data_IF_248695546332
#
_entry.id   IF_248695546332
#
_cell.length_a   1.000
_cell.length_b   1.000
_cell.length_c   1.000
_cell.angle_alpha   90.00
_cell.angle_beta   90.00
_cell.angle_gamma   90.00
#
_symmetry.space_group_name_H-M   'P 1'
#
loop_
_entity.id
_entity.type
_entity.pdbx_description
1 polymer ?
#
# COMPACT_ATOMS: atom_id res chain seq x y z
N UNK A 1 -26.80 -32.47 8.51
CA UNK A 1 -26.52 -31.16 8.61
C UNK A 1 -26.70 -30.53 7.28
N UNK A 2 -27.08 -29.76 6.75
CA UNK A 2 -27.59 -29.37 5.24
C UNK A 2 -26.74 -28.40 5.36
N UNK A 3 -25.50 -28.66 4.34
CA UNK A 3 -24.27 -27.66 3.94
C UNK A 3 -25.23 -26.40 3.25
N UNK A 4 -25.80 -25.07 3.75
CA UNK A 4 -25.62 -24.32 3.04
C UNK A 4 -25.39 -23.61 2.08
N UNK A 5 -24.10 -23.57 2.32
CA UNK A 5 -22.68 -23.20 1.37
C UNK A 5 -22.55 -23.95 0.21
N UNK A 6 -23.21 -25.27 -0.18
CA UNK A 6 -23.35 -25.83 -1.25
C UNK A 6 -24.58 -25.88 -2.25
N UNK A 7 -25.57 -25.81 -1.03
CA UNK A 7 -27.07 -25.21 -2.08
C UNK A 7 -26.83 -24.32 -2.62
N UNK A 8 -26.40 -23.41 -2.50
CA UNK A 8 -26.50 -21.60 -2.75
C UNK A 8 -25.27 -21.91 -4.33
N UNK A 9 -24.12 -22.29 -3.73
CA UNK A 9 -23.27 -22.86 -4.97
C UNK A 9 -23.80 -23.38 -5.94
N UNK A 10 -24.58 -24.85 -5.67
CA UNK A 10 -24.84 -25.22 -6.45
C UNK A 10 -26.03 -24.43 -7.51
N UNK A 11 -27.28 -23.53 -6.57
CA UNK A 11 -27.65 -22.58 -7.12
C UNK A 11 -27.49 -21.23 -8.52
N UNK A 12 -26.20 -21.15 -7.48
CA UNK A 12 -25.42 -20.09 -8.83
C UNK A 12 -24.98 -20.45 -9.77
N UNK A 13 -24.67 -21.98 -9.94
CA UNK A 13 -24.01 -22.67 -11.01
C UNK A 13 -25.50 -22.97 -11.83
N UNK A 14 -26.44 -23.64 -11.05
CA UNK A 14 -27.42 -23.80 -11.85
C UNK A 14 -28.27 -22.39 -13.01
N UNK A 15 -28.05 -21.42 -11.91
CA UNK A 15 -28.51 -20.19 -12.63
C UNK A 15 -28.36 -19.91 -14.16
N UNK A 16 -26.68 -20.51 -14.83
CA UNK A 16 -26.54 -20.37 -16.23
C UNK A 16 -26.34 -19.08 -16.64
N UNK A 17 -25.42 -18.35 -15.91
CA UNK A 17 -25.43 -17.05 -16.75
C UNK A 17 -24.34 -17.09 -18.14
N UNK A 18 -25.16 -16.34 -18.76
CA UNK A 18 -24.48 -16.61 -20.54
C UNK A 18 -23.07 -15.57 -20.31
N UNK A 19 -22.28 -16.69 -20.76
CA UNK A 19 -21.00 -16.24 -21.50
C UNK A 19 -20.94 -14.89 -21.95
N UNK A 20 -21.06 -13.75 -21.92
CA UNK A 20 -20.98 -12.65 -22.62
C UNK A 20 -19.29 -12.52 -23.03
N UNK A 21 -18.70 -11.88 -23.86
CA UNK A 21 -17.91 -11.65 -24.57
C UNK A 21 -17.15 -10.27 -24.15
N UNK A 22 -16.20 -10.45 -23.55
CA UNK A 22 -15.52 -8.62 -22.88
C UNK A 22 -15.33 -7.82 -23.20
N UNK A 23 -16.19 -7.12 -23.19
CA UNK A 23 -16.12 -5.38 -24.15
C UNK A 23 -14.76 -5.32 -24.36
N UNK A 24 -14.32 -4.83 -25.38
CA UNK A 24 -13.06 -4.49 -25.84
C UNK A 24 -13.10 -2.89 -26.08
N UNK A 25 -12.81 -1.92 -24.64
CA UNK A 25 -12.83 -0.72 -24.49
C UNK A 25 -12.18 -0.03 -24.97
N UNK A 26 -10.86 -0.47 -26.33
CA UNK A 26 -9.82 0.40 -27.14
C UNK A 26 -9.50 1.19 -25.72
N UNK A 27 -8.92 0.87 -24.84
CA UNK A 27 -8.19 1.52 -23.98
C UNK A 27 -6.09 1.51 -24.33
N UNK A 28 -6.02 2.90 -24.28
CA UNK A 28 -4.50 3.06 -24.91
C UNK A 28 -4.05 3.40 -23.09
N UNK A 29 -2.90 2.88 -23.05
CA UNK A 29 -2.21 3.25 -21.66
C UNK A 29 -1.56 4.61 -22.19
N UNK A 30 -1.88 5.38 -20.72
CA UNK A 30 -1.32 6.63 -20.73
C UNK A 30 -0.08 6.26 -19.98
N UNK A 31 0.73 7.12 -20.65
CA UNK A 31 2.66 7.40 -20.19
C UNK A 31 2.22 8.84 -20.16
N UNK A 32 3.63 9.02 -18.71
CA UNK A 32 3.81 10.18 -18.50
C UNK A 32 5.55 10.38 -18.68
N UNK A 33 5.42 11.19 -19.11
CA UNK A 33 7.41 11.77 -19.14
C UNK A 33 8.02 11.57 -17.96
N UNK A 34 7.24 12.26 -16.88
CA UNK A 34 7.95 12.23 -15.55
C UNK A 34 6.96 11.00 -14.59
N UNK A 35 7.19 9.92 -14.31
CA UNK A 35 5.92 9.12 -13.37
C UNK A 35 6.21 9.84 -12.15
N UNK A 36 7.62 10.16 -11.58
CA UNK A 36 7.81 10.68 -10.24
C UNK A 36 7.28 11.64 -10.06
N UNK A 37 7.31 13.09 -10.76
CA UNK A 37 6.80 14.29 -10.53
C UNK A 37 5.24 13.95 -10.43
N UNK A 38 4.88 13.12 -11.19
CA UNK A 38 2.99 12.45 -11.43
C UNK A 38 2.89 12.16 -10.12
N UNK A 39 3.46 11.35 -9.82
CA UNK A 39 3.24 10.40 -8.57
C UNK A 39 3.22 11.41 -7.09
N UNK A 40 4.03 12.01 -7.06
CA UNK A 40 4.02 13.38 -6.25
C UNK A 40 2.84 14.19 -5.98
N UNK A 41 2.74 14.70 -7.22
CA UNK A 41 1.57 15.52 -7.65
C UNK A 41 0.46 14.88 -7.36
N UNK A 42 -0.11 13.41 -7.50
CA UNK A 42 -1.12 13.10 -7.17
C UNK A 42 -1.59 12.91 -5.72
N UNK A 43 -0.45 12.11 -5.03
CA UNK A 43 -0.08 12.03 -3.95
C UNK A 43 -0.44 13.38 -3.05
N UNK A 44 0.20 14.36 -2.99
CA UNK A 44 -0.12 15.58 -2.78
C UNK A 44 -1.25 16.14 -2.73
N UNK A 45 -2.16 15.99 -3.74
CA UNK A 45 -3.72 16.34 -3.98
C UNK A 45 -4.44 15.11 -3.16
N UNK A 46 -3.72 13.97 -3.08
CA UNK A 46 -4.79 13.03 -1.79
C UNK A 46 -4.08 13.56 -0.52
N UNK A 47 -3.75 14.10 -0.24
CA UNK A 47 -3.07 14.60 1.05
C UNK A 47 -2.21 14.15 1.63
N UNK A 48 -1.30 13.41 0.84
CA UNK A 48 0.38 12.94 1.30
C UNK A 48 1.61 13.94 0.59
N UNK A 49 2.59 13.15 0.92
CA UNK A 49 3.74 14.08 0.07
C UNK A 49 4.56 12.75 0.18
N UNK A 50 5.30 13.08 -1.02
CA UNK A 50 6.77 12.06 -1.47
C UNK A 50 8.07 13.10 -0.80
N UNK A 51 8.71 12.12 -0.27
CA UNK A 51 9.99 12.45 -0.01
C UNK A 51 11.41 11.53 -0.80
N UNK A 52 11.90 12.06 -1.92
CA UNK A 52 13.22 11.40 -2.21
C UNK A 52 13.97 11.67 -1.30
N UNK A 53 14.84 10.29 -1.41
CA UNK A 53 15.89 9.69 -0.56
C UNK A 53 16.84 10.22 -1.56
N UNK A 54 18.19 10.55 -1.56
CA UNK A 54 19.38 11.27 -2.50
C UNK A 54 20.80 9.86 -1.69
N UNK A 55 20.15 8.54 -1.13
CA UNK A 55 20.76 7.08 -0.53
C UNK A 55 22.02 7.82 0.65
N UNK A 56 22.16 9.05 0.84
CA UNK A 56 22.67 9.65 1.85
C UNK A 56 22.18 9.86 3.09
N UNK A 57 20.67 10.03 2.77
CA UNK A 57 19.94 10.23 4.34
C UNK A 57 19.19 9.26 4.68
N UNK A 58 19.01 8.80 5.69
CA UNK A 58 18.26 7.73 6.07
C UNK A 58 16.90 7.88 6.72
N UNK A 59 16.62 6.87 6.89
CA UNK A 59 14.91 6.70 6.92
C UNK A 59 14.64 7.70 8.24
N UNK A 60 15.26 7.41 9.31
CA UNK A 60 15.70 7.84 10.72
C UNK A 60 15.42 9.21 10.87
N UNK A 61 16.54 9.96 9.95
CA UNK A 61 16.29 11.22 9.25
C UNK A 61 14.92 11.65 9.02
N UNK A 62 14.49 11.10 8.53
CA UNK A 62 12.94 11.14 7.15
C UNK A 62 11.84 11.15 8.77
N UNK A 63 12.19 10.50 9.38
CA UNK A 63 11.49 10.29 10.33
C UNK A 63 11.34 11.64 11.18
N UNK A 64 12.80 12.18 11.60
CA UNK A 64 12.68 12.84 12.78
C UNK A 64 12.32 14.11 11.83
N UNK A 65 12.58 14.67 10.47
CA UNK A 65 12.11 15.37 9.90
C UNK A 65 10.82 15.78 9.82
N UNK A 66 10.04 14.78 9.48
CA UNK A 66 9.12 14.82 8.83
C UNK A 66 7.66 14.63 10.46
N UNK A 67 7.99 13.45 11.21
CA UNK A 67 6.95 13.81 12.73
C UNK A 67 8.06 13.87 14.11
N UNK A 68 8.45 15.10 13.91
CA UNK A 68 9.40 15.36 15.05
C UNK A 68 8.59 15.09 16.36
N UNK A 69 7.28 15.28 16.36
CA UNK A 69 7.30 14.96 17.85
C UNK A 69 6.26 13.18 18.18
N UNK A 70 6.28 12.25 17.15
CA UNK A 70 6.38 11.02 17.33
C UNK A 70 6.67 10.44 18.06
N UNK A 71 6.19 10.13 19.30
CA UNK A 71 6.58 9.04 20.26
C UNK A 71 6.69 7.96 20.35
N UNK A 72 5.41 7.39 19.55
CA UNK A 72 5.20 6.08 18.75
C UNK A 72 5.43 5.29 17.60
N UNK A 73 6.36 4.97 17.38
CA UNK A 73 6.94 4.50 16.13
C UNK A 73 7.03 2.93 15.48
N UNK A 74 5.88 2.08 14.85
CA UNK A 74 5.86 1.07 14.47
C UNK A 74 6.67 0.82 13.35
N UNK A 75 7.55 -0.39 13.03
CA UNK A 75 8.03 -0.71 12.01
C UNK A 75 8.62 -1.89 12.28
N UNK A 76 8.81 -2.92 10.83
CA UNK A 76 9.69 -3.88 11.01
C UNK A 76 10.38 -4.07 10.53
N UNK A 77 11.00 -2.78 9.30
CA UNK A 77 12.04 -2.34 8.65
C UNK A 77 13.23 -2.04 10.00
N UNK A 78 14.30 -3.00 9.28
CA UNK A 78 15.69 -3.00 10.48
C UNK A 78 16.40 -1.71 10.15
N UNK A 79 15.71 -0.71 8.78
CA UNK A 79 16.67 0.77 8.63
C UNK A 79 15.96 1.78 10.06
N UNK A 80 15.09 1.18 10.27
CA UNK A 80 13.82 2.43 11.09
C UNK A 80 14.69 2.07 12.38
N UNK A 81 15.35 2.68 13.29
CA UNK A 81 16.13 2.34 14.27
C UNK A 81 15.59 2.67 15.19
N UNK A 82 14.39 3.88 15.38
CA UNK A 82 13.83 4.57 15.97
C UNK A 82 12.48 4.03 16.50
N UNK A 83 12.15 2.30 15.51
CA UNK A 83 10.87 1.95 16.05
C UNK A 83 10.94 1.74 17.46
N UNK A 84 9.99 1.71 18.08
CA UNK A 84 9.69 1.54 19.66
C UNK A 84 8.66 0.32 19.88
N UNK A 85 7.67 -0.10 18.22
CA UNK A 85 7.23 -1.16 18.33
C UNK A 85 7.73 -1.81 16.95
N UNK A 86 7.74 -3.13 17.22
CA UNK A 86 7.88 -4.30 16.21
C UNK A 86 6.29 -5.12 15.85
N UNK A 87 5.54 -4.77 14.88
CA UNK A 87 4.74 -4.72 14.29
C UNK A 87 4.33 -6.54 14.45
N UNK A 88 5.62 -7.72 13.95
CA UNK A 88 5.43 -8.77 13.47
C UNK A 88 5.51 -9.66 15.08
N UNK A 89 5.92 -8.60 16.01
CA UNK A 89 5.81 -9.22 17.60
C UNK A 89 5.18 -9.07 18.62
N UNK A 90 4.26 -8.17 17.92
CA UNK A 90 2.77 -8.23 18.70
C UNK A 90 1.91 -9.08 18.30
N UNK A 91 1.45 -9.91 19.69
CA UNK A 91 -0.10 -10.52 19.97
C UNK A 91 -1.22 -9.92 19.40
N UNK A 92 -1.43 -9.39 19.75
CA UNK A 92 -2.89 -8.32 19.85
C UNK A 92 -2.85 -7.33 18.82
N UNK A 93 -3.48 -7.18 17.59
CA UNK A 93 -3.47 -6.32 16.86
C UNK A 93 -4.23 -4.51 17.27
N UNK A 94 -4.57 -4.70 18.21
CA UNK A 94 -5.33 -3.64 19.16
C UNK A 94 -4.13 -2.68 19.52
N UNK A 95 -3.16 -3.22 19.88
CA UNK A 95 -1.50 -2.55 20.36
C UNK A 95 -1.03 -2.01 19.93
N UNK A 96 -1.19 -1.74 18.11
CA UNK A 96 -1.20 -1.12 16.79
C UNK A 96 -2.06 -0.28 16.58
N UNK A 97 -3.13 0.26 17.10
CA UNK A 97 -4.01 1.34 17.17
C UNK A 97 -3.36 2.16 18.14
N UNK A 98 -3.62 3.61 17.74
CA UNK A 98 -3.25 4.69 18.16
C UNK A 98 -1.85 5.05 18.62
N UNK A 99 -0.86 4.14 17.03
CA UNK A 99 0.93 4.38 16.68
C UNK A 99 0.55 5.68 16.64
N UNK A 100 1.49 6.61 16.79
CA UNK A 100 2.00 8.05 15.86
C UNK A 100 2.55 7.91 14.72
N UNK A 101 3.07 6.66 14.30
CA UNK A 101 3.61 6.69 12.93
C UNK A 101 3.95 5.27 12.62
N UNK A 102 3.20 4.27 11.93
CA UNK A 102 3.86 3.43 11.03
C UNK A 102 4.69 3.24 10.04
N UNK A 103 5.95 2.94 9.67
CA UNK A 103 6.76 2.97 8.53
C UNK A 103 6.74 1.66 8.27
N UNK A 104 6.40 1.16 6.69
CA UNK A 104 6.44 0.14 6.41
C UNK A 104 6.60 0.15 4.80
N UNK A 105 7.31 -0.95 4.26
CA UNK A 105 7.23 -1.32 2.57
C UNK A 105 6.19 -1.28 1.90
N UNK A 106 6.23 -0.87 0.63
CA UNK A 106 5.64 -0.80 -0.26
C UNK A 106 6.17 -1.52 -1.42
N UNK A 107 5.80 -2.49 -2.60
CA UNK A 107 6.25 -2.82 -3.07
C UNK A 107 6.47 -1.56 -4.63
N UNK A 108 5.38 -1.18 -4.77
CA UNK A 108 5.11 -0.51 -6.02
C UNK A 108 4.36 0.87 -5.85
N UNK A 109 4.57 2.10 -6.40
CA UNK A 109 3.66 3.14 -6.82
C UNK A 109 3.32 3.94 -7.89
N UNK A 110 2.17 3.71 -8.05
CA UNK A 110 1.02 4.29 -9.42
C UNK A 110 1.20 5.76 -9.71
N UNK A 111 1.96 6.33 -10.63
CA UNK A 111 1.80 7.41 -10.82
C UNK A 111 0.22 8.28 -11.31
N UNK A 112 0.32 7.50 -12.26
CA UNK A 112 -2.16 8.22 -12.35
C UNK A 112 -2.67 9.06 -10.93
N UNK A 113 -2.72 8.37 -9.96
CA UNK A 113 -3.33 8.47 -8.34
C UNK A 113 -2.75 8.38 -7.71
N UNK A 114 -1.02 8.58 -7.43
CA UNK A 114 -0.35 8.47 -6.22
C UNK A 114 -0.82 7.06 -5.29
N UNK A 115 -1.82 6.39 -5.76
CA UNK A 115 -1.51 4.73 -4.99
C UNK A 115 -0.21 4.25 -4.82
N UNK A 116 -0.21 3.74 -3.48
CA UNK A 116 1.10 2.61 -3.37
C UNK A 116 0.35 0.88 -2.94
N UNK A 117 1.05 0.41 -3.65
CA UNK A 117 0.59 -1.13 -3.34
C UNK A 117 1.73 -1.67 -1.75
N UNK A 118 1.08 -1.90 -1.10
CA UNK A 118 1.54 -2.35 0.08
C UNK A 118 1.14 -3.97 -0.13
N UNK A 119 2.35 -4.59 0.39
CA UNK A 119 2.38 -6.24 0.40
C UNK A 119 1.55 -6.87 1.16
N UNK A 120 0.90 -7.93 1.19
CA UNK A 120 0.00 -8.49 2.41
C UNK A 120 0.63 -9.45 2.94
N UNK A 121 2.04 -9.28 3.65
CA UNK A 121 2.77 -10.39 3.79
C UNK A 121 3.03 -9.84 5.61
N UNK A 122 2.48 -8.67 5.81
CA UNK A 122 2.51 -8.25 7.29
C UNK A 122 1.39 -9.15 8.04
N UNK A 123 1.69 -9.51 9.27
CA UNK A 123 1.20 -10.00 10.25
C UNK A 123 -0.51 -9.53 10.49
N UNK A 124 -0.56 -7.87 10.96
CA UNK A 124 -1.13 -7.33 11.68
C UNK A 124 -1.62 -5.77 10.14
N UNK A 125 -2.44 -5.97 9.82
CA UNK A 125 -3.18 -5.06 8.79
C UNK A 125 -3.86 -3.55 9.91
N UNK A 126 -3.84 -3.77 10.56
CA UNK A 126 -4.48 -2.92 11.75
C UNK A 126 -3.40 -1.99 11.56
N UNK A 127 -2.23 -2.03 11.47
CA UNK A 127 -0.80 -0.95 11.68
C UNK A 127 -1.42 0.33 10.54
N UNK A 128 -1.63 -0.31 9.08
CA UNK A 128 -2.19 1.06 8.35
C UNK A 128 -3.38 1.80 8.24
N UNK A 129 -4.43 1.10 9.04
CA UNK A 129 -5.84 1.88 9.46
C UNK A 129 -5.49 2.63 10.52
N UNK A 130 -4.72 1.87 11.45
CA UNK A 130 -5.15 2.11 13.23
C UNK A 130 -3.86 3.49 14.14
N UNK A 131 -2.82 3.57 12.72
CA UNK A 131 -1.35 4.94 12.72
C UNK A 131 -2.24 5.91 12.62
N UNK A 132 -1.79 6.81 13.56
CA UNK A 132 -2.45 8.15 13.61
C UNK A 132 -1.44 8.74 11.80
N UNK A 133 -0.34 8.59 11.15
CA UNK A 133 0.26 8.82 10.16
C UNK A 133 1.03 7.36 9.40
N UNK A 134 1.03 7.49 8.07
CA UNK A 134 1.54 5.86 7.62
C UNK A 134 2.82 6.45 6.57
N UNK A 135 3.87 5.93 7.15
CA UNK A 135 5.36 6.16 5.87
C UNK A 135 5.15 5.16 5.55
N UNK A 136 5.66 5.18 4.09
CA UNK A 136 5.66 3.80 2.64
C UNK A 136 6.85 4.21 2.25
N UNK A 137 7.52 3.11 2.09
CA UNK A 137 8.84 3.26 1.82
C UNK A 137 9.07 2.21 0.67
N UNK A 138 8.87 2.88 -1.10
CA UNK A 138 9.20 2.06 -2.03
C UNK A 138 10.29 2.35 -2.72
N UNK A 139 10.93 1.22 -3.94
CA UNK A 139 11.78 1.70 -4.47
C UNK A 139 11.42 2.74 -5.04
N UNK A 140 12.62 3.79 -5.99
CA UNK A 140 12.42 4.77 -6.69
C UNK A 140 11.88 3.94 -8.11
N UNK A 141 12.57 3.26 -8.32
CA UNK A 141 12.19 2.45 -9.85
C UNK A 141 11.13 1.83 -9.92
N UNK A 142 10.68 1.82 -8.72
CA UNK A 142 9.63 0.82 -8.72
C UNK A 142 8.00 2.37 -8.84
N UNK A 143 7.70 2.71 -10.19
CA UNK A 143 6.44 3.46 -10.06
C UNK A 143 5.99 2.78 -11.60
N UNK A 144 4.79 3.11 -11.57
CA UNK A 144 3.91 2.73 -12.88
C UNK A 144 3.44 3.52 -12.99
N UNK A 145 2.71 3.69 -14.31
CA UNK A 145 1.75 4.80 -14.65
C UNK A 145 0.75 4.52 -14.47
N UNK A 146 0.05 3.45 -15.17
CA UNK A 146 -1.64 3.37 -14.68
C UNK A 146 -1.90 2.60 -13.51
N UNK A 147 -3.03 2.21 -13.22
CA UNK A 147 -4.13 0.71 -12.34
C UNK A 147 -3.68 0.18 -13.34
N UNK A 148 -3.94 0.00 -15.06
CA UNK A 148 -4.09 -0.96 -15.40
C UNK A 148 -2.48 -1.86 -15.58
N UNK A 149 -1.48 -1.05 -15.26
CA UNK A 149 -0.48 -1.79 -15.25
C UNK A 149 0.11 -2.14 -13.93
N UNK A 150 -0.68 -1.86 -12.97
CA UNK A 150 -0.06 -2.10 -11.52
C UNK A 150 -1.15 -3.24 -11.49
N UNK A 151 -2.19 -3.50 -11.79
CA UNK A 151 -3.17 -5.03 -11.86
C UNK A 151 -2.28 -6.12 -12.12
N UNK A 152 -1.78 -6.13 -13.14
CA UNK A 152 -1.10 -7.42 -13.83
C UNK A 152 0.41 -7.67 -13.21
N UNK A 153 0.48 -6.70 -12.57
CA UNK A 153 2.23 -6.81 -11.78
C UNK A 153 1.81 -8.42 -10.77
N UNK A 154 3.01 -9.27 -11.14
CA UNK A 154 2.91 -10.39 -9.43
C UNK A 154 3.04 -9.91 -8.58
N UNK A 155 3.51 -8.92 -7.91
CA UNK A 155 2.67 -8.44 -6.60
C UNK A 155 1.50 -8.11 -6.10
N UNK A 156 0.42 -8.18 -7.12
CA UNK A 156 -0.56 -8.03 -6.99
C UNK A 156 -1.70 -9.21 -7.20
#
# INVERSE_FOLDING_TARGET
MNNSKENILKRIAAAGMPEYAYPDFGYEPQHFDDPAAMFAQRLRAAGGEAVWLDGATTLDEVVRRCYPDAKSVASALPEVTLATVNPDRVEDPRELVDIDLGVVSGAFGVAENGAVWIPQDIRHKALYFGATALMVVIPRDALVDTMHEAVVRPEV
#
